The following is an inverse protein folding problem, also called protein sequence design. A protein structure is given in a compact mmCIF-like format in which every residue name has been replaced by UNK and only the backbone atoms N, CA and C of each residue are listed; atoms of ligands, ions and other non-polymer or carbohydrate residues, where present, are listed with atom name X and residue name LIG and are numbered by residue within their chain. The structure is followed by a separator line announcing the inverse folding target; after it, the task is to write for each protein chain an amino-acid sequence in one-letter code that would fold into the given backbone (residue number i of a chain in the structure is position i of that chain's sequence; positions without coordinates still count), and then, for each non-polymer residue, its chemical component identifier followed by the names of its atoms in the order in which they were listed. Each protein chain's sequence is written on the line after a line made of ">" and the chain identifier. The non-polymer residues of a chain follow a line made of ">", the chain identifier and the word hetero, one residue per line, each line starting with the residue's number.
data_IF_491819381175
#
_entry.id   IF_491819381175
#
_cell.length_a   1.000
_cell.length_b   1.000
_cell.length_c   1.000
_cell.angle_alpha   90.00
_cell.angle_beta   90.00
_cell.angle_gamma   90.00
#
_symmetry.space_group_name_H-M   'P 1'
#
loop_
_entity.id
_entity.type
_entity.pdbx_description
1 polymer ?
#
# COMPACT_ATOMS: atom_id res chain seq x y z
N UNK A 1 -22.07 -6.83 -1.51
CA UNK A 1 -22.27 -5.72 -2.58
C UNK A 1 -21.23 -5.00 -3.23
N UNK A 2 -20.89 -3.72 -2.47
CA UNK A 2 -20.39 -3.20 -3.37
C UNK A 2 -18.76 -3.63 -3.92
N UNK A 3 -18.26 -4.30 -3.15
CA UNK A 3 -16.81 -4.93 -3.43
C UNK A 3 -17.12 -5.76 -4.92
N UNK A 4 -18.14 -6.55 -4.97
CA UNK A 4 -18.45 -7.29 -6.13
C UNK A 4 -19.09 -6.27 -7.16
N UNK A 5 -19.53 -4.86 -7.24
CA UNK A 5 -19.83 -4.26 -8.07
C UNK A 5 -18.87 -3.79 -8.76
N UNK A 6 -18.18 -3.28 -7.99
CA UNK A 6 -16.59 -2.48 -8.15
C UNK A 6 -15.39 -3.96 -9.00
N UNK A 7 -15.47 -4.66 -8.59
CA UNK A 7 -14.40 -5.84 -9.09
C UNK A 7 -15.02 -6.39 -10.14
N UNK A 8 -13.73 -6.61 -11.04
CA UNK A 8 -13.59 -7.00 -12.56
C UNK A 8 -12.63 -6.44 -13.56
N UNK A 9 -12.57 -6.77 -14.61
CA UNK A 9 -11.90 -6.25 -15.82
C UNK A 9 -11.86 -5.01 -16.35
N UNK A 10 -11.14 -3.59 -16.06
CA UNK A 10 -11.50 -2.58 -16.66
C UNK A 10 -10.40 -2.71 -17.81
N UNK A 11 -11.35 -2.69 -19.13
CA UNK A 11 -10.32 -2.55 -20.26
C UNK A 11 -10.06 -1.51 -21.02
N UNK A 12 -10.21 -0.44 -19.92
CA UNK A 12 -9.19 1.00 -19.94
C UNK A 12 -8.34 0.91 -18.89
N UNK A 13 -7.83 0.10 -18.15
CA UNK A 13 -6.68 0.00 -17.50
C UNK A 13 -5.90 -1.27 -17.29
N UNK A 14 -4.53 -0.96 -18.07
CA UNK A 14 -3.96 -1.96 -18.78
C UNK A 14 -2.99 -2.84 -17.60
N UNK A 15 -3.16 -2.48 -16.28
CA UNK A 15 -3.25 -2.89 -14.78
C UNK A 15 -4.07 -4.06 -14.45
N UNK A 16 -5.19 -3.67 -14.75
CA UNK A 16 -6.06 -5.06 -14.45
C UNK A 16 -5.88 -6.07 -15.23
N UNK A 17 -6.08 -7.17 -14.48
CA UNK A 17 -5.90 -8.78 -14.93
C UNK A 17 -7.24 -9.22 -15.22
N UNK A 18 -7.18 -10.03 -16.46
CA UNK A 18 -9.03 -10.34 -17.16
C UNK A 18 -8.91 -11.29 -16.01
N UNK A 19 -10.57 -11.19 -15.73
CA UNK A 19 -11.32 -12.02 -14.63
C UNK A 19 -12.63 -11.80 -14.97
N UNK A 20 -13.24 -12.64 -14.35
CA UNK A 20 -14.76 -12.56 -14.23
C UNK A 20 -15.24 -12.33 -13.17
N UNK A 21 -16.37 -11.35 -13.40
CA UNK A 21 -17.11 -10.59 -12.09
C UNK A 21 -17.25 -12.09 -10.87
N UNK A 22 -17.01 -11.33 -9.52
CA UNK A 22 -17.51 -12.37 -8.54
C UNK A 22 -18.30 -11.82 -7.73
N UNK A 23 -19.09 -12.37 -7.19
CA UNK A 23 -20.31 -11.91 -6.36
C UNK A 23 -20.03 -12.53 -5.11
N UNK A 24 -19.38 -11.35 -4.46
CA UNK A 24 -18.66 -11.99 -2.80
C UNK A 24 -19.78 -12.32 -1.86
N UNK A 25 -20.71 -11.35 -2.01
CA UNK A 25 -21.83 -11.75 -1.19
C UNK A 25 -22.25 -13.63 -1.29
N UNK A 26 -22.06 -14.20 -2.42
CA UNK A 26 -22.91 -15.85 -2.50
C UNK A 26 -21.65 -16.31 -1.18
N UNK A 27 -20.10 -15.99 -0.77
CA UNK A 27 -19.19 -16.26 0.07
C UNK A 27 -19.81 -15.64 1.68
N UNK A 28 -21.00 -14.86 1.71
CA UNK A 28 -21.80 -14.65 3.50
C UNK A 28 -22.23 -15.28 3.80
N UNK A 29 -22.35 -16.79 3.69
CA UNK A 29 -22.80 -18.05 4.91
C UNK A 29 -23.37 -17.91 5.85
N UNK A 30 -22.35 -16.92 6.75
CA UNK A 30 -22.68 -16.87 8.19
C UNK A 30 -21.95 -18.21 8.85
N UNK A 31 -21.86 -18.95 8.30
CA UNK A 31 -21.08 -20.85 8.67
C UNK A 31 -19.79 -20.27 8.26
N UNK A 32 -18.53 -20.60 9.82
CA UNK A 32 -17.13 -20.25 9.92
C UNK A 32 -16.61 -21.42 10.70
N UNK A 33 -17.70 -22.56 10.88
CA UNK A 33 -17.61 -23.59 11.35
C UNK A 33 -16.16 -24.31 10.83
N UNK A 34 -14.77 -25.07 11.19
CA UNK A 34 -14.19 -25.32 10.30
C UNK A 34 -12.70 -24.43 9.45
N UNK A 35 -12.63 -23.13 9.56
CA UNK A 35 -12.36 -22.43 9.29
C UNK A 35 -11.35 -21.73 10.12
N UNK A 36 -10.34 -22.19 9.63
CA UNK A 36 -9.12 -22.12 10.52
C UNK A 36 -8.34 -20.82 10.17
N UNK A 37 -7.98 -20.12 11.42
CA UNK A 37 -7.45 -18.73 11.80
C UNK A 37 -6.29 -18.83 12.76
N UNK A 38 -5.16 -18.36 11.56
CA UNK A 38 -3.88 -18.22 12.52
C UNK A 38 -3.54 -16.74 13.26
N UNK A 39 -3.13 -16.72 14.21
CA UNK A 39 -3.24 -16.12 15.29
C UNK A 39 -1.40 -15.65 15.72
N UNK A 40 -0.64 -14.98 14.20
CA UNK A 40 0.77 -14.42 15.31
C UNK A 40 1.45 -14.02 16.24
N UNK A 41 2.07 -15.14 17.08
CA UNK A 41 2.68 -14.62 18.46
C UNK A 41 3.44 -13.32 18.07
N UNK A 42 3.74 -12.87 17.42
CA UNK A 42 4.39 -11.87 17.14
C UNK A 42 3.85 -9.97 17.04
N UNK A 43 2.44 -10.07 16.98
CA UNK A 43 1.78 -9.25 17.15
C UNK A 43 0.72 -9.05 18.45
N UNK A 44 0.71 -10.08 19.09
CA UNK A 44 0.85 -10.08 20.70
C UNK A 44 1.80 -10.33 21.73
N UNK A 45 2.93 -9.58 20.98
CA UNK A 45 3.53 -8.89 21.73
C UNK A 45 3.66 -7.98 23.66
N UNK A 46 4.20 -8.22 23.86
CA UNK A 46 3.96 -6.71 25.44
C UNK A 46 4.00 -5.73 25.24
N UNK A 47 4.89 -4.88 23.82
CA UNK A 47 4.00 -4.07 23.50
C UNK A 47 2.74 -3.02 22.91
N UNK A 48 1.76 -4.60 22.70
CA UNK A 48 0.43 -3.89 22.35
C UNK A 48 -0.19 -3.50 23.14
N UNK A 49 -1.08 -2.32 23.18
CA UNK A 49 -1.94 -1.75 24.16
C UNK A 49 -2.98 -2.72 24.51
N UNK A 50 -3.35 -2.82 26.43
CA UNK A 50 -4.16 -3.35 26.93
C UNK A 50 -5.79 -3.76 26.20
N UNK A 51 -6.12 -2.22 25.91
CA UNK A 51 -7.23 -2.69 25.40
C UNK A 51 -7.21 -2.95 24.25
N UNK A 52 -6.34 -2.87 23.15
CA UNK A 52 -6.49 -3.46 21.88
C UNK A 52 -6.57 -4.98 22.00
N UNK A 53 -5.05 -5.29 22.88
CA UNK A 53 -5.48 -6.96 23.61
C UNK A 53 -6.70 -7.58 23.41
N UNK A 54 -7.25 -6.97 24.54
CA UNK A 54 -8.43 -7.32 25.26
C UNK A 54 -9.71 -7.65 23.93
N UNK A 55 -9.65 -6.67 23.39
CA UNK A 55 -10.73 -6.53 21.74
C UNK A 55 -10.14 -7.73 21.20
N UNK A 56 -9.16 -7.84 21.00
CA UNK A 56 -8.33 -8.42 19.84
C UNK A 56 -8.82 -10.13 20.35
N UNK A 57 -8.73 -10.66 21.35
CA UNK A 57 -8.53 -11.87 22.58
C UNK A 57 -10.59 -12.10 22.00
N UNK A 58 -10.99 -10.90 22.49
CA UNK A 58 -12.70 -11.41 22.70
C UNK A 58 -12.87 -11.75 21.53
N UNK A 59 -12.50 -11.35 20.08
CA UNK A 59 -12.83 -11.37 19.14
C UNK A 59 -12.26 -12.81 18.54
N UNK A 60 -11.40 -13.12 19.59
CA UNK A 60 -10.96 -14.92 18.72
C UNK A 60 -11.67 -15.26 19.55
N UNK A 61 -12.13 -15.24 21.03
CA UNK A 61 -13.05 -16.50 21.44
C UNK A 61 -14.34 -15.92 20.81
N UNK A 62 -15.21 -15.19 20.54
CA UNK A 62 -16.18 -15.92 19.50
C UNK A 62 -15.85 -16.50 18.53
N UNK A 63 -15.01 -16.14 17.55
CA UNK A 63 -14.51 -17.06 16.43
C UNK A 63 -14.65 -18.45 16.88
N UNK A 64 -13.88 -18.72 18.19
CA UNK A 64 -14.01 -20.59 18.64
C UNK A 64 -15.64 -20.22 19.29
N UNK A 65 -16.45 -19.67 20.06
CA UNK A 65 -17.70 -20.27 19.63
C UNK A 65 -18.42 -20.44 18.33
N UNK A 66 -18.08 -19.67 17.66
CA UNK A 66 -19.03 -19.99 16.24
C UNK A 66 -18.19 -21.16 15.27
N UNK A 67 -17.40 -21.73 15.87
CA UNK A 67 -16.48 -22.98 15.75
C UNK A 67 -15.60 -22.87 14.84
N UNK A 68 -14.86 -21.95 14.55
CA UNK A 68 -13.15 -22.04 13.72
C UNK A 68 -12.47 -22.61 14.58
N UNK A 69 -11.68 -22.84 14.16
CA UNK A 69 -10.42 -23.65 14.63
C UNK A 69 -9.65 -22.31 14.72
N UNK A 70 -8.78 -22.16 16.03
CA UNK A 70 -7.87 -20.88 16.36
C UNK A 70 -6.39 -22.04 16.08
N UNK A 71 -5.33 -21.19 15.61
CA UNK A 71 -3.74 -21.89 15.41
C UNK A 71 -2.96 -21.17 15.38
N UNK A 72 -1.89 -20.92 16.79
CA UNK A 72 -1.11 -20.16 17.28
C UNK A 72 -0.09 -20.83 15.69
N UNK A 73 0.37 -19.40 15.14
CA UNK A 73 0.93 -19.19 14.16
C UNK A 73 2.50 -18.35 14.26
N UNK A 74 3.42 -18.18 13.74
CA UNK A 74 4.68 -17.48 13.62
C UNK A 74 4.82 -17.32 12.10
N UNK A 75 5.55 -15.51 12.69
CA UNK A 75 5.92 -14.79 11.45
C UNK A 75 6.97 -13.83 11.64
N UNK A 76 8.48 -14.94 11.56
CA UNK A 76 9.43 -14.77 12.32
C UNK A 76 10.14 -13.50 11.34
N UNK A 77 9.73 -13.30 10.03
CA UNK A 77 10.28 -11.51 9.53
C UNK A 77 9.62 -10.68 9.15
N UNK A 78 8.48 -10.39 10.58
CA UNK A 78 7.24 -9.47 10.70
C UNK A 78 8.04 -8.44 11.19
N UNK A 79 8.89 -8.49 11.67
CA UNK A 79 9.55 -7.51 12.63
C UNK A 79 10.46 -6.36 11.29
N UNK A 80 10.68 -6.88 10.04
CA UNK A 80 11.49 -5.94 8.92
C UNK A 80 10.13 -5.79 7.93
N UNK A 81 9.14 -5.85 8.47
CA UNK A 81 8.07 -5.33 7.21
C UNK A 81 7.85 -4.30 7.25
N UNK A 82 8.03 -3.52 8.17
CA UNK A 82 7.86 -1.97 8.49
C UNK A 82 9.09 -1.03 7.54
N UNK A 83 10.87 -1.76 7.77
CA UNK A 83 11.91 -1.08 7.36
C UNK A 83 11.39 -0.92 5.87
N UNK A 84 10.90 -2.62 5.43
CA UNK A 84 11.39 -3.18 3.89
C UNK A 84 10.00 -2.19 3.02
N UNK A 85 9.04 -1.80 3.90
CA UNK A 85 8.21 -0.81 3.43
C UNK A 85 8.61 0.64 3.15
N UNK A 86 9.52 1.06 4.37
CA UNK A 86 9.77 2.25 4.00
C UNK A 86 10.50 2.61 3.03
N UNK A 87 11.04 1.67 2.55
CA UNK A 87 12.12 1.46 1.44
C UNK A 87 11.32 1.33 0.05
N UNK A 88 10.70 0.07 -0.07
CA UNK A 88 9.87 0.01 -1.13
C UNK A 88 8.81 0.93 -1.76
N UNK A 89 8.11 1.13 -0.78
CA UNK A 89 6.48 2.25 -1.36
C UNK A 89 7.33 3.61 -1.44
N UNK A 90 8.33 4.11 -1.16
CA UNK A 90 9.12 5.42 -1.55
C UNK A 90 9.68 5.02 -2.99
N UNK A 91 9.99 4.02 -3.21
CA UNK A 91 11.00 3.99 -4.51
C UNK A 91 9.92 3.85 -5.82
N UNK A 92 8.57 3.18 -5.53
CA UNK A 92 7.62 2.88 -6.33
C UNK A 92 6.97 3.85 -6.55
N UNK A 93 6.72 4.79 -5.70
CA UNK A 93 5.61 6.06 -5.21
C UNK A 93 6.74 6.90 -6.61
N UNK A 94 7.81 7.11 -6.07
CA UNK A 94 9.11 8.05 -6.96
C UNK A 94 8.99 7.54 -8.39
N UNK A 95 8.66 6.45 -8.87
CA UNK A 95 8.60 6.37 -10.73
C UNK A 95 7.12 6.19 -11.07
N UNK A 96 6.42 5.88 -9.80
CA UNK A 96 4.96 6.22 -10.50
C UNK A 96 3.99 7.58 -10.21
N UNK A 97 4.30 8.45 -9.46
CA UNK A 97 4.62 9.94 -9.57
C UNK A 97 5.32 11.13 -10.24
N UNK A 98 6.08 10.27 -11.43
CA UNK A 98 6.91 10.82 -12.50
C UNK A 98 5.76 11.12 -13.33
N UNK A 99 4.69 10.41 -13.71
CA UNK A 99 4.18 10.96 -14.74
C UNK A 99 3.22 12.20 -14.65
N UNK A 100 3.17 12.22 -13.31
CA UNK A 100 2.13 13.89 -13.35
C UNK A 100 3.57 14.85 -13.81
N UNK A 101 3.39 15.43 -14.46
CA UNK A 101 4.11 16.54 -15.11
C UNK A 101 3.53 17.48 -15.23
N UNK A 102 2.37 18.12 -15.13
CA UNK A 102 1.65 19.21 -15.36
C UNK A 102 1.34 19.53 -17.39
N UNK A 103 1.44 18.40 -17.97
CA UNK A 103 1.05 18.71 -19.32
C UNK A 103 0.11 17.51 -19.93
N UNK A 104 0.44 16.00 -19.57
CA UNK A 104 -0.67 15.23 -19.93
C UNK A 104 -1.17 15.05 -19.05
N UNK A 105 -0.60 14.43 -18.02
CA UNK A 105 -1.38 13.98 -16.56
C UNK A 105 -1.83 15.11 -15.42
N UNK A 106 -2.76 15.46 -14.91
CA UNK A 106 -2.53 15.71 -13.38
C UNK A 106 -2.80 17.21 -13.42
N UNK A 107 -2.85 17.78 -12.57
CA UNK A 107 -2.89 19.74 -12.35
C UNK A 107 -1.90 19.81 -12.64
N UNK A 108 -2.14 20.68 -13.88
CA UNK A 108 -1.52 21.71 -14.61
C UNK A 108 -1.34 23.12 -13.89
N UNK A 109 0.27 23.48 -14.03
CA UNK A 109 0.03 25.32 -13.38
C UNK A 109 -0.47 26.06 -14.19
N UNK A 110 -0.73 25.68 -15.66
CA UNK A 110 -1.35 26.77 -16.41
C UNK A 110 -2.59 27.18 -16.25
N UNK A 111 -3.48 25.65 -16.00
CA UNK A 111 -4.53 25.74 -15.49
C UNK A 111 -5.43 26.76 -14.24
N UNK A 112 -4.33 27.36 -13.44
CA UNK A 112 -4.26 27.90 -12.46
C UNK A 112 -4.07 29.64 -12.56
N UNK A 113 -3.56 29.99 -13.71
CA UNK A 113 -3.49 31.22 -14.46
C UNK A 113 -3.43 32.17 -12.93
N UNK A 114 -4.91 32.24 -12.84
CA UNK A 114 -5.46 33.35 -11.93
C UNK A 114 -4.49 33.24 -10.11
N UNK A 115 -4.28 32.31 -10.08
CA UNK A 115 -3.70 32.12 -8.72
C UNK A 115 -2.33 32.04 -8.54
N UNK A 116 -1.38 31.53 -9.98
CA UNK A 116 -0.29 31.30 -9.69
C UNK A 116 0.64 32.29 -10.80
N UNK A 117 1.44 32.85 -11.03
CA UNK A 117 1.79 33.32 -12.12
C UNK A 117 2.47 31.96 -13.52
N UNK A 118 1.71 31.95 -14.40
CA UNK A 118 2.48 31.24 -15.08
C UNK A 118 3.87 31.09 -15.40
N UNK A 119 4.24 30.19 -15.36
CA UNK A 119 5.96 29.65 -15.97
C UNK A 119 6.06 29.84 -17.67
N UNK A 120 6.86 30.78 -18.43
CA UNK A 120 6.49 30.65 -19.98
C UNK A 120 7.07 29.45 -20.76
N UNK A 121 8.07 28.69 -19.76
CA UNK A 121 9.29 27.64 -19.97
C UNK A 121 8.13 26.08 -19.32
N UNK A 122 8.51 24.84 -20.35
CA UNK A 122 8.09 23.65 -20.25
C UNK A 122 8.72 23.07 -18.79
N UNK A 123 9.90 23.97 -18.89
CA UNK A 123 10.49 23.02 -17.23
C UNK A 123 10.01 23.53 -16.14
N UNK A 124 9.68 25.00 -16.18
CA UNK A 124 9.06 26.00 -15.36
C UNK A 124 7.59 24.87 -15.20
N UNK A 125 7.13 24.95 -16.54
CA UNK A 125 5.36 24.32 -16.27
C UNK A 125 5.73 22.86 -15.26
N UNK A 126 6.60 22.13 -15.45
CA UNK A 126 6.81 20.57 -14.90
C UNK A 126 7.49 21.20 -13.26
N UNK A 127 8.03 21.83 -12.82
CA UNK A 127 8.46 21.94 -11.51
C UNK A 127 7.60 22.68 -10.56
N UNK A 128 6.66 23.81 -11.22
CA UNK A 128 5.88 24.67 -10.13
C UNK A 128 4.56 23.57 -10.04
N UNK A 129 4.09 22.76 -11.23
CA UNK A 129 3.16 21.94 -11.08
C UNK A 129 2.94 20.81 -10.63
N UNK A 130 4.44 20.41 -10.57
CA UNK A 130 4.85 19.55 -8.98
C UNK A 130 5.09 20.37 -7.75
N UNK A 131 5.73 20.90 -8.23
CA UNK A 131 5.55 22.27 -6.49
C UNK A 131 4.68 22.53 -6.13
N UNK A 132 3.25 22.69 -6.61
CA UNK A 132 2.11 23.26 -6.18
C UNK A 132 1.33 22.17 -5.55
N UNK A 133 1.40 20.89 -7.15
CA UNK A 133 0.40 19.94 -6.75
C UNK A 133 0.56 18.81 -5.73
N UNK A 134 1.85 18.46 -5.69
CA UNK A 134 2.51 17.81 -4.37
C UNK A 134 2.72 18.55 -3.13
N UNK A 135 1.24 17.93 -2.12
CA UNK A 135 1.87 17.94 -0.49
C UNK A 135 3.43 17.46 0.07
N UNK A 136 4.09 18.37 1.01
CA UNK A 136 4.86 18.08 1.61
C UNK A 136 5.60 16.36 2.12
N UNK A 137 4.61 15.54 2.35
CA UNK A 137 5.17 14.17 2.85
C UNK A 137 5.24 13.62 1.27
N UNK A 138 4.64 14.18 -0.11
CA UNK A 138 4.76 13.04 -1.04
C UNK A 138 5.63 13.39 -1.60
N UNK A 139 6.02 15.11 -1.32
CA UNK A 139 7.77 15.16 -1.65
C UNK A 139 8.76 14.56 -1.37
N UNK A 140 8.50 14.92 0.18
CA UNK A 140 9.43 13.90 1.08
C UNK A 140 10.05 12.47 0.66
N UNK A 141 8.35 11.54 0.47
CA UNK A 141 8.53 10.37 -0.50
C UNK A 141 9.31 10.29 -1.86
N UNK A 142 8.79 11.31 -2.60
CA UNK A 142 9.76 10.98 -3.63
C UNK A 142 11.07 11.37 -3.93
N UNK A 143 11.66 12.06 -3.16
CA UNK A 143 12.68 11.87 -2.73
C UNK A 143 13.70 10.83 -2.04
N UNK A 144 13.36 10.52 -1.19
CA UNK A 144 13.65 9.14 -0.44
C UNK A 144 13.35 8.00 -1.11
N UNK A 145 12.61 7.92 -2.13
CA UNK A 145 12.30 6.45 -3.28
C UNK A 145 13.39 7.24 -4.61
N UNK A 146 13.88 8.04 -4.92
CA UNK A 146 15.00 8.98 -5.79
C UNK A 146 16.25 8.38 -5.24
N UNK A 147 16.07 8.71 -3.93
CA UNK A 147 17.67 8.16 -3.47
C UNK A 147 17.86 6.71 -3.60
N UNK A 148 16.82 6.04 -2.73
CA UNK A 148 16.89 4.55 -2.60
C UNK A 148 17.08 4.15 -4.33
N UNK A 149 16.62 4.35 -5.36
CA UNK A 149 16.90 3.93 -6.60
C UNK A 149 17.93 4.53 -7.47
N UNK A 150 18.85 5.55 -6.76
CA UNK A 150 20.05 6.25 -7.50
C UNK A 150 21.09 4.59 -7.68
N UNK A 151 22.12 5.50 -8.36
CA UNK A 151 23.38 4.43 -8.41
C UNK A 151 23.96 4.53 -7.00
N UNK A 152 24.46 3.52 -6.95
CA UNK A 152 25.18 2.68 -5.57
C UNK A 152 24.50 2.60 -4.49
N UNK A 153 23.19 3.19 -4.35
CA UNK A 153 21.99 2.80 -3.48
C UNK A 153 21.01 1.55 -3.71
N UNK A 154 20.69 1.44 -4.92
CA UNK A 154 19.72 0.60 -5.39
C UNK A 154 19.98 -1.01 -4.80
N UNK A 155 21.19 -1.42 -4.70
CA UNK A 155 21.66 -2.72 -4.88
C UNK A 155 21.43 -2.78 -3.12
N UNK A 156 22.43 -1.99 -2.18
CA UNK A 156 21.87 -2.08 -0.30
C UNK A 156 20.69 -1.82 0.08
N UNK A 157 19.81 -1.20 -0.69
CA UNK A 157 18.24 -0.73 -0.30
C UNK A 157 17.38 -1.68 -0.73
N UNK A 158 16.90 -0.87 -2.41
CA UNK A 158 15.88 -2.09 -2.68
C UNK A 158 15.92 -3.17 -3.02
N UNK A 159 17.45 -3.74 -3.45
CA UNK A 159 16.96 -5.00 -3.62
C UNK A 159 17.02 -5.54 -2.44
N UNK A 160 18.14 -5.54 -1.63
CA UNK A 160 17.73 -5.95 0.14
C UNK A 160 16.22 -6.11 0.63
N UNK A 161 15.48 -4.75 0.68
CA UNK A 161 14.30 -4.66 0.66
C UNK A 161 13.20 -5.44 -0.15
N UNK A 162 13.91 -5.57 -1.21
CA UNK A 162 12.49 -7.00 -2.51
C UNK A 162 12.93 -8.52 -1.87
N UNK A 163 14.47 -8.52 -1.43
CA UNK A 163 14.72 -9.90 -0.49
C UNK A 163 13.85 -10.26 0.74
N UNK A 164 13.48 -9.30 1.42
CA UNK A 164 13.17 -9.20 2.80
C UNK A 164 11.53 -9.53 2.60
N UNK A 165 10.77 -9.03 1.41
CA UNK A 165 9.84 -9.30 0.97
C UNK A 165 9.40 -10.50 0.58
N UNK A 166 10.07 -11.01 -0.11
CA UNK A 166 10.02 -12.34 -0.30
C UNK A 166 10.40 -13.67 0.73
N UNK A 167 10.65 -13.03 2.18
CA UNK A 167 11.23 -14.22 3.22
C UNK A 167 9.88 -13.30 3.28
N UNK A 168 9.10 -12.61 4.07
CA UNK A 168 7.50 -12.03 4.78
C UNK A 168 6.55 -13.32 3.75
N UNK A 169 7.10 -13.37 2.67
CA UNK A 169 5.82 -13.89 1.62
C UNK A 169 6.04 -15.46 1.53
N UNK A 170 6.93 -15.96 2.22
CA UNK A 170 7.04 -17.41 2.36
C UNK A 170 6.49 -17.65 3.69
#
# INVERSE_FOLDING_TARGET
>A
IVLSEIYGYDGKDVTTAESEGKRFEEYLTGDIRGLRIGVPKEYFSESLDAKVRKVAEAALDRFRELGAEIVDISLPHAKYALPAYYIIMPSEVSSNLARFDGIKYGLSINDQAERIPGSGTLLETYLDSRGYGFGAEVKRRIMLGTYTLSAGYYDAYYKKAQAVRKLIRK
#
